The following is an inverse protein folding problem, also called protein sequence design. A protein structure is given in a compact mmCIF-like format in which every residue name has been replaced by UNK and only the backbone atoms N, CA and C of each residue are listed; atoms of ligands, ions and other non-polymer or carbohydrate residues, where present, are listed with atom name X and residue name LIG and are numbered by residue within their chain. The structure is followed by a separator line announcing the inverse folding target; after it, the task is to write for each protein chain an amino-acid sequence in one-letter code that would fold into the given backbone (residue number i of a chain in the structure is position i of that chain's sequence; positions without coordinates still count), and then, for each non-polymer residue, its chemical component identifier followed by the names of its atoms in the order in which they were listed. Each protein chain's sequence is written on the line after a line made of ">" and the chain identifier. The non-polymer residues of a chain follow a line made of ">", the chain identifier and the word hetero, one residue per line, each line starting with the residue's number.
data_IF_961902153708
#
_entry.id   IF_961902153708
#
_cell.length_a   1.000
_cell.length_b   1.000
_cell.length_c   1.000
_cell.angle_alpha   90.00
_cell.angle_beta   90.00
_cell.angle_gamma   90.00
#
_symmetry.space_group_name_H-M   'P 1'
#
loop_
_entity.id
_entity.type
_entity.pdbx_description
1 polymer ?
#
# COMPACT_ATOMS: atom_id res chain seq x y z
N UNK A 1 -2.73 -6.67 -7.61
CA UNK A 1 -2.97 -5.08 -6.27
C UNK A 1 -1.79 -4.26 -7.46
N UNK A 2 -2.13 -2.98 -7.77
CA UNK A 2 -1.67 -2.14 -8.27
C UNK A 2 -1.07 -0.92 -7.33
N UNK A 3 0.16 -0.24 -7.70
CA UNK A 3 0.25 0.73 -6.62
C UNK A 3 0.59 1.94 -7.39
N UNK A 4 0.57 3.01 -6.69
CA UNK A 4 1.07 4.47 -7.28
C UNK A 4 1.45 4.86 -6.35
N UNK A 5 2.84 5.08 -6.40
CA UNK A 5 3.74 6.41 -5.29
C UNK A 5 4.09 7.60 -5.56
N UNK A 6 3.97 8.50 -5.02
CA UNK A 6 4.09 10.02 -5.20
C UNK A 6 5.22 10.32 -4.62
N UNK A 7 6.38 10.53 -5.45
CA UNK A 7 7.70 11.05 -4.62
C UNK A 7 7.44 12.55 -4.38
N UNK A 8 6.74 13.37 -4.95
CA UNK A 8 6.55 14.59 -4.59
C UNK A 8 5.71 14.83 -3.05
N UNK A 9 4.58 14.16 -2.62
CA UNK A 9 3.87 14.09 -1.37
C UNK A 9 4.05 13.04 -0.24
N UNK A 10 5.26 11.76 -1.00
CA UNK A 10 5.61 10.78 -0.25
C UNK A 10 4.31 10.04 0.12
N UNK A 11 3.49 9.87 -0.82
CA UNK A 11 2.11 9.21 -0.80
C UNK A 11 2.80 7.89 -1.36
N UNK A 12 1.82 6.92 -0.83
CA UNK A 12 1.45 5.38 -1.61
C UNK A 12 0.42 5.24 -1.56
N UNK A 13 0.00 4.55 -2.76
CA UNK A 13 -1.26 4.26 -2.77
C UNK A 13 -1.57 3.10 -3.02
N UNK A 14 -1.92 1.66 -2.75
CA UNK A 14 -2.14 0.41 -2.72
C UNK A 14 -3.67 0.37 -2.92
N UNK A 15 -3.78 -0.18 -4.44
CA UNK A 15 -4.95 -0.06 -5.15
C UNK A 15 -4.97 -2.04 -4.59
N UNK A 16 -5.68 -2.24 -3.87
CA UNK A 16 -6.57 -3.82 -3.45
C UNK A 16 -7.63 -3.43 -3.70
N UNK A 17 -8.12 -5.29 -4.52
CA UNK A 17 -9.51 -6.12 -5.22
C UNK A 17 -10.70 -5.51 -4.09
N UNK A 18 -10.34 -5.55 -2.78
CA UNK A 18 -11.40 -5.03 -2.03
C UNK A 18 -11.13 -3.85 -1.36
N UNK A 19 -10.06 -3.68 -0.76
CA UNK A 19 -9.99 -2.37 -0.39
C UNK A 19 -8.23 -1.98 -0.73
N UNK A 20 -8.94 -0.19 -0.66
CA UNK A 20 -7.26 0.53 -1.10
C UNK A 20 -6.87 0.92 0.40
N UNK A 21 -5.70 0.73 0.06
CA UNK A 21 -4.45 1.22 1.20
C UNK A 21 -4.07 2.59 0.97
N UNK A 22 -4.04 3.81 1.62
CA UNK A 22 -3.17 4.72 1.52
C UNK A 22 -2.67 5.50 2.80
N UNK A 23 -1.27 5.29 2.24
CA UNK A 23 -0.05 5.69 3.28
C UNK A 23 0.54 6.91 3.11
N UNK A 24 0.70 7.85 3.62
CA UNK A 24 1.31 9.13 3.75
C UNK A 24 2.38 9.23 3.99
N UNK A 25 3.66 10.25 3.99
CA UNK A 25 4.84 9.87 4.68
C UNK A 25 6.01 8.97 4.37
N UNK A 26 5.53 8.18 3.41
CA UNK A 26 6.50 6.85 2.83
C UNK A 26 7.66 6.64 2.29
N UNK A 27 8.82 6.52 2.62
CA UNK A 27 10.02 6.69 2.26
C UNK A 27 9.91 5.23 1.14
N UNK A 28 11.59 5.78 0.18
CA UNK A 28 11.16 4.59 -1.26
C UNK A 28 11.85 3.25 -0.28
N UNK A 29 12.37 3.23 0.49
CA UNK A 29 12.85 1.79 1.13
C UNK A 29 11.73 1.19 1.90
N UNK A 30 10.86 1.53 2.13
CA UNK A 30 9.62 1.38 2.76
C UNK A 30 8.56 0.60 1.51
N UNK A 31 8.59 1.20 0.64
CA UNK A 31 7.51 0.82 -0.40
C UNK A 31 7.12 -0.58 -0.25
N UNK A 32 8.09 -1.70 -0.34
CA UNK A 32 8.12 -2.73 -0.40
C UNK A 32 7.13 -3.79 0.07
N UNK A 33 7.78 -3.38 1.58
CA UNK A 33 7.50 -3.84 3.11
C UNK A 33 5.85 -3.25 3.09
N UNK A 34 5.37 -2.14 2.98
CA UNK A 34 3.65 -1.58 3.37
C UNK A 34 2.83 -1.77 2.04
N UNK A 35 3.64 -2.04 0.71
CA UNK A 35 2.77 -3.03 -0.47
C UNK A 35 2.53 -4.63 0.30
N UNK A 36 3.51 -5.49 0.84
CA UNK A 36 3.38 -6.71 1.91
C UNK A 36 2.45 -7.17 2.79
N UNK A 37 2.53 -6.37 3.52
CA UNK A 37 1.67 -5.63 4.55
C UNK A 37 0.02 -5.48 4.26
N UNK A 38 -0.17 -4.49 3.04
CA UNK A 38 -1.69 -4.43 2.62
C UNK A 38 -1.79 -5.75 1.91
N UNK A 39 -1.17 -6.16 1.18
CA UNK A 39 -1.29 -7.51 0.58
C UNK A 39 -1.99 -8.42 1.54
N UNK A 40 -1.36 -8.74 3.06
CA UNK A 40 -1.30 -9.33 4.05
C UNK A 40 -3.21 -9.17 4.81
N UNK A 41 -3.19 -7.47 4.68
CA UNK A 41 -4.46 -7.27 5.10
C UNK A 41 -5.72 -7.90 4.28
N UNK A 42 -5.03 -8.13 2.98
CA UNK A 42 -6.65 -8.08 1.86
C UNK A 42 -6.69 -9.36 1.82
N UNK A 43 -5.60 -9.98 2.36
CA UNK A 43 -5.72 -11.25 2.61
C UNK A 43 -6.51 -12.25 3.89
N UNK A 44 -6.23 -11.57 4.92
CA UNK A 44 -7.03 -11.86 6.18
C UNK A 44 -8.19 -10.71 6.28
N UNK A 45 -8.41 -10.01 5.29
CA UNK A 45 -10.11 -9.50 5.48
C UNK A 45 -11.14 -10.27 4.88
N UNK A 46 -11.93 -10.71 6.03
CA UNK A 46 -12.95 -11.52 6.11
C UNK A 46 -12.59 -12.83 6.31
N UNK A 47 -11.65 -13.51 6.93
CA UNK A 47 -11.36 -14.61 7.44
C UNK A 47 -12.33 -14.70 8.80
#
# INVERSE_FOLDING_TARGET
>A
MNFKYSTITRTLTVFGAKMTHVFSNVGVGEIEELVINAKLKEATWRA
#
